data_IF_992556723744
#
_entry.id   IF_992556723744
#
_cell.length_a   1.000
_cell.length_b   1.000
_cell.length_c   1.000
_cell.angle_alpha   90.00
_cell.angle_beta   90.00
_cell.angle_gamma   90.00
#
_symmetry.space_group_name_H-M   'P 1'
#
loop_
_entity.id
_entity.type
_entity.pdbx_description
1 polymer ?
#
# COMPACT_ATOMS: atom_id res chain seq x y z
N UNK A 1 -38.57 13.02 -23.90
CA UNK A 1 -37.53 14.11 -23.14
C UNK A 1 -36.34 12.38 -22.73
N UNK A 2 -35.57 12.55 -23.75
CA UNK A 2 -34.61 11.56 -23.51
C UNK A 2 -33.33 11.86 -23.14
N UNK A 3 -32.63 11.66 -21.99
CA UNK A 3 -31.95 12.11 -20.97
C UNK A 3 -31.39 10.39 -20.87
N UNK A 4 -30.40 10.01 -21.72
CA UNK A 4 -30.19 8.81 -21.74
C UNK A 4 -28.76 9.19 -20.87
N UNK A 5 -28.61 8.51 -19.55
CA UNK A 5 -26.99 8.46 -19.19
C UNK A 5 -26.48 7.81 -19.19
N UNK A 6 -25.01 8.09 -20.04
CA UNK A 6 -24.72 6.69 -20.69
C UNK A 6 -23.42 6.30 -19.01
N UNK A 7 -23.51 4.59 -19.48
CA UNK A 7 -22.80 4.15 -18.11
C UNK A 7 -21.83 4.41 -18.26
N UNK A 8 -20.45 4.98 -18.96
CA UNK A 8 -19.74 5.45 -18.56
C UNK A 8 -19.18 7.22 -17.21
N UNK A 9 -20.45 7.49 -17.55
CA UNK A 9 -20.66 8.61 -16.69
C UNK A 9 -19.99 8.02 -15.26
N UNK A 10 -20.82 6.90 -14.99
CA UNK A 10 -20.51 5.99 -13.28
C UNK A 10 -19.47 5.94 -12.99
N UNK A 11 -18.57 4.97 -14.44
CA UNK A 11 -17.14 4.35 -14.06
C UNK A 11 -16.23 5.36 -14.30
N UNK A 12 -16.54 6.71 -14.71
CA UNK A 12 -15.98 7.49 -14.76
C UNK A 12 -16.07 8.38 -13.01
N UNK A 13 -17.02 8.62 -12.53
CA UNK A 13 -17.29 8.82 -11.20
C UNK A 13 -16.77 7.81 -10.24
N UNK A 14 -16.47 7.00 -9.99
CA UNK A 14 -15.83 6.02 -9.35
C UNK A 14 -14.61 6.15 -9.56
N UNK A 15 -13.70 6.21 -10.97
CA UNK A 15 -12.26 6.20 -10.75
C UNK A 15 -11.92 7.79 -10.56
N UNK A 16 -12.98 9.24 -10.48
CA UNK A 16 -12.44 10.16 -9.87
C UNK A 16 -12.44 10.18 -8.50
N UNK A 17 -12.39 8.87 -7.86
CA UNK A 17 -12.41 9.04 -6.43
C UNK A 17 -10.85 8.48 -5.42
N UNK A 18 -10.07 8.58 -6.51
CA UNK A 18 -8.64 8.17 -6.22
C UNK A 18 -7.98 9.80 -5.85
N UNK A 19 -7.98 10.34 -4.77
CA UNK A 19 -7.19 9.91 -3.58
C UNK A 19 -5.70 10.75 -4.39
N UNK A 20 -5.46 11.44 -2.86
CA UNK A 20 -4.29 12.51 -2.95
C UNK A 20 -2.41 11.69 -3.62
N UNK A 21 -2.17 12.70 -4.57
CA UNK A 21 -1.23 12.23 -5.61
C UNK A 21 -0.03 12.04 -5.32
N UNK A 22 0.32 12.72 -4.39
CA UNK A 22 1.91 13.25 -4.00
C UNK A 22 2.66 11.97 -3.47
N UNK A 23 1.85 11.21 -2.48
CA UNK A 23 2.17 10.27 -1.86
C UNK A 23 1.95 9.01 -2.63
N UNK A 24 0.91 8.36 -3.24
CA UNK A 24 0.88 7.67 -4.35
C UNK A 24 2.00 7.25 -5.39
N UNK A 25 3.12 8.11 -4.98
CA UNK A 25 4.29 7.88 -5.64
C UNK A 25 5.25 7.95 -4.85
N UNK A 26 6.02 6.47 -4.49
CA UNK A 26 7.23 6.13 -4.11
C UNK A 26 8.45 6.68 -4.47
N UNK A 27 8.52 8.09 -4.52
CA UNK A 27 9.63 8.98 -5.30
C UNK A 27 10.29 9.59 -4.34
N UNK A 28 11.70 9.35 -4.15
CA UNK A 28 12.81 9.85 -3.41
C UNK A 28 13.32 11.02 -4.13
N UNK A 29 14.15 12.77 -3.84
CA UNK A 29 14.98 13.33 -4.21
C UNK A 29 15.30 12.93 -5.60
N UNK A 30 15.96 12.14 -5.93
CA UNK A 30 16.55 11.74 -7.21
C UNK A 30 15.54 11.56 -8.38
N UNK A 31 14.48 10.60 -8.21
CA UNK A 31 13.72 10.81 -9.26
C UNK A 31 12.85 12.48 -9.02
N UNK A 32 12.47 12.92 -8.02
CA UNK A 32 11.54 14.10 -7.77
C UNK A 32 12.61 15.09 -8.71
N UNK A 33 13.83 14.95 -9.29
CA UNK A 33 14.50 15.55 -10.23
C UNK A 33 13.91 15.54 -11.75
N UNK A 34 12.91 14.80 -12.10
CA UNK A 34 12.62 13.78 -13.49
C UNK A 34 11.19 14.92 -13.77
N UNK A 35 10.58 15.52 -12.60
CA UNK A 35 9.11 16.58 -12.59
C UNK A 35 9.93 17.55 -13.42
N UNK A 36 9.55 18.45 -14.21
CA UNK A 36 9.85 20.02 -14.88
C UNK A 36 8.79 20.57 -15.05
N UNK A 37 8.57 21.91 -15.11
CA UNK A 37 7.46 22.63 -15.39
C UNK A 37 7.31 22.04 -16.85
N UNK A 38 5.77 21.69 -17.04
CA UNK A 38 5.81 21.30 -18.73
C UNK A 38 6.21 19.71 -18.93
N UNK A 39 6.35 18.74 -17.88
CA UNK A 39 7.16 17.51 -18.03
C UNK A 39 5.43 16.95 -18.12
N UNK A 40 5.13 15.69 -18.41
CA UNK A 40 4.29 14.60 -18.43
C UNK A 40 4.09 14.34 -17.53
N UNK A 41 3.07 14.02 -16.20
CA UNK A 41 3.41 13.18 -15.24
C UNK A 41 2.76 11.57 -15.68
N UNK A 42 3.54 11.16 -16.22
CA UNK A 42 3.33 9.92 -17.08
C UNK A 42 3.41 8.79 -16.42
N UNK A 43 3.00 8.94 -15.22
CA UNK A 43 2.45 7.58 -14.21
C UNK A 43 1.21 7.28 -13.64
N UNK A 44 0.28 8.42 -14.49
CA UNK A 44 -1.18 8.60 -14.01
C UNK A 44 -2.27 8.89 -15.13
N UNK A 45 -3.40 8.20 -15.21
CA UNK A 45 -4.57 8.99 -16.42
C UNK A 45 -5.42 10.23 -15.27
N UNK A 46 -5.54 11.56 -16.12
CA UNK A 46 -6.10 12.13 -15.65
C UNK A 46 -5.59 13.28 -15.49
N UNK A 47 -4.17 13.43 -15.03
CA UNK A 47 -2.89 14.59 -14.89
C UNK A 47 -2.23 14.81 -15.63
N UNK A 48 -2.16 15.66 -17.33
CA UNK A 48 -1.70 15.65 -18.12
C UNK A 48 -0.04 16.28 -18.21
N UNK A 49 0.16 17.27 -17.00
CA UNK A 49 1.11 17.74 -17.03
C UNK A 49 1.79 18.44 -15.33
N UNK A 50 3.00 18.43 -15.07
CA UNK A 50 3.25 19.53 -14.24
C UNK A 50 3.09 21.16 -14.64
N UNK A 51 2.58 21.60 -13.53
CA UNK A 51 2.21 22.79 -13.69
C UNK A 51 2.75 24.25 -14.08
N UNK A 52 2.85 24.95 -14.60
CA UNK A 52 3.82 25.84 -15.68
C UNK A 52 4.71 26.52 -14.72
N UNK A 53 3.89 26.81 -13.20
CA UNK A 53 4.67 27.97 -12.18
C UNK A 53 4.37 26.99 -11.02
N UNK A 54 5.57 27.46 -10.21
CA UNK A 54 6.29 26.57 -8.64
C UNK A 54 6.24 27.65 -7.54
N UNK A 55 5.30 28.82 -8.20
CA UNK A 55 5.16 29.73 -7.04
C UNK A 55 4.22 29.59 -6.46
N UNK A 56 3.99 30.54 -5.40
CA UNK A 56 2.93 30.03 -3.96
C UNK A 56 2.05 29.07 -4.00
N UNK A 57 1.41 28.47 -5.19
CA UNK A 57 0.42 27.27 -5.56
C UNK A 57 1.43 25.56 -4.47
N UNK A 58 2.80 25.65 -4.86
CA UNK A 58 3.30 24.75 -4.10
C UNK A 58 4.88 25.56 -3.81
N UNK A 59 4.78 25.71 -2.24
CA UNK A 59 6.38 26.37 -2.00
C UNK A 59 6.77 25.93 -0.79
N UNK A 60 8.31 25.71 -0.77
CA UNK A 60 8.94 25.37 0.73
C UNK A 60 9.51 26.20 1.02
N UNK A 61 9.48 26.24 2.93
CA UNK A 61 9.87 27.51 3.37
C UNK A 61 10.87 26.80 4.71
N UNK A 62 11.63 27.28 4.89
CA UNK A 62 12.65 26.55 6.11
C UNK A 62 12.69 27.76 6.99
N UNK A 63 12.88 26.98 8.57
CA UNK A 63 13.95 27.83 9.82
C UNK A 63 15.70 28.21 9.73
N UNK A 64 16.17 27.21 8.55
CA UNK A 64 17.42 26.87 8.85
C UNK A 64 17.92 28.31 8.38
N UNK A 65 18.64 28.81 9.42
CA UNK A 65 19.31 30.03 9.73
C UNK A 65 19.84 30.19 8.26
N UNK A 66 20.44 31.87 7.56
CA UNK A 66 21.18 32.13 6.89
C UNK A 66 22.65 31.96 6.57
N UNK A 67 23.35 31.46 7.62
CA UNK A 67 24.08 31.06 7.85
C UNK A 67 24.65 29.76 7.94
N UNK A 68 23.65 28.73 7.55
CA UNK A 68 23.40 27.69 7.57
C UNK A 68 23.41 26.66 8.61
N UNK A 69 23.03 25.08 8.62
CA UNK A 69 22.76 24.71 9.22
C UNK A 69 23.55 24.17 9.66
N UNK A 70 23.83 23.15 11.51
CA UNK A 70 24.34 22.58 12.43
C UNK A 70 24.37 21.21 11.77
N UNK A 71 25.06 19.66 11.79
CA UNK A 71 25.04 18.72 11.84
C UNK A 71 23.98 18.30 13.57
N UNK A 72 23.12 17.42 13.26
CA UNK A 72 23.01 16.83 14.44
C UNK A 72 21.85 17.77 15.35
N UNK A 73 21.33 18.98 14.51
CA UNK A 73 20.16 19.83 14.36
C UNK A 73 19.07 19.33 13.87
N UNK A 74 17.58 19.79 14.53
CA UNK A 74 16.33 19.37 13.68
C UNK A 74 16.00 21.03 13.80
N UNK A 75 15.46 20.90 12.19
CA UNK A 75 14.75 22.27 11.46
C UNK A 75 13.51 22.05 11.01
N UNK A 76 12.80 22.97 10.96
CA UNK A 76 11.25 22.50 10.21
C UNK A 76 11.25 23.25 8.62
N UNK A 77 11.31 22.44 7.57
CA UNK A 77 10.63 22.34 6.49
C UNK A 77 9.26 22.82 6.70
N UNK A 78 8.57 23.70 6.12
CA UNK A 78 7.32 23.37 5.97
C UNK A 78 7.11 23.62 4.30
N UNK A 79 6.17 23.11 3.93
CA UNK A 79 5.53 22.94 2.34
C UNK A 79 4.09 23.94 2.85
N UNK A 80 3.68 24.64 1.50
CA UNK A 80 2.97 25.29 1.64
C UNK A 80 1.78 25.75 0.16
N UNK A 81 0.75 25.78 0.09
CA UNK A 81 0.37 25.54 -1.19
C UNK A 81 -1.53 26.79 -0.61
N UNK A 82 -2.05 27.56 -2.14
CA UNK A 82 -2.70 28.30 -2.21
C UNK A 82 -3.90 28.23 -1.90
N UNK A 83 -4.07 26.85 -2.02
CA UNK A 83 -5.12 25.96 -1.52
C UNK A 83 -4.82 24.63 -0.60
N UNK A 84 -5.74 23.81 -0.08
CA UNK A 84 -5.91 22.99 0.20
C UNK A 84 -5.39 21.82 -0.59
N UNK A 85 -4.04 21.19 -0.41
CA UNK A 85 -3.48 20.21 -1.84
C UNK A 85 -3.03 19.17 -0.78
N UNK A 86 -2.77 18.02 -1.83
CA UNK A 86 -2.29 16.75 -0.93
C UNK A 86 -0.51 17.46 -1.25
N UNK A 87 0.35 16.72 -0.20
CA UNK A 87 1.65 17.54 -0.06
C UNK A 87 2.90 16.25 0.19
N UNK A 88 3.91 16.44 -0.68
CA UNK A 88 5.00 15.58 -0.60
C UNK A 88 6.97 16.47 -0.43
N UNK A 89 7.60 16.34 0.66
CA UNK A 89 9.11 17.05 0.31
C UNK A 89 9.92 15.54 0.15
N UNK A 90 11.05 16.27 -0.06
CA UNK A 90 12.22 15.17 0.07
C UNK A 90 13.43 16.10 -0.12
N UNK A 91 14.08 15.52 0.46
CA UNK A 91 15.80 16.39 1.03
C UNK A 91 16.96 15.28 0.05
N UNK A 92 17.96 16.30 -0.63
CA UNK A 92 19.24 14.90 -0.71
C UNK A 92 19.64 14.63 0.00
N UNK A 93 19.97 14.64 0.94
CA UNK A 93 20.28 14.01 2.31
C UNK A 93 20.18 14.52 4.01
N UNK A 94 19.73 13.59 4.80
CA UNK A 94 18.99 13.93 6.36
C UNK A 94 17.60 13.49 5.84
N UNK A 95 17.20 13.75 7.06
CA UNK A 95 15.81 12.79 7.16
C UNK A 95 14.82 13.26 7.91
N UNK A 96 13.25 13.24 7.45
CA UNK A 96 12.13 13.82 8.13
C UNK A 96 11.97 13.06 9.16
N UNK A 97 11.19 13.58 10.16
CA UNK A 97 10.96 12.89 11.09
C UNK A 97 9.26 12.47 10.92
N UNK A 98 9.32 11.28 10.59
CA UNK A 98 7.42 10.92 10.76
C UNK A 98 7.48 10.68 8.95
N UNK A 99 6.14 11.22 7.99
CA UNK A 99 5.54 10.98 7.62
C UNK A 99 6.54 12.52 6.29
N UNK A 100 6.87 11.87 5.21
CA UNK A 100 7.00 13.04 4.30
C UNK A 100 5.91 13.46 3.22
N UNK A 101 4.29 13.00 3.47
CA UNK A 101 3.25 13.26 2.70
C UNK A 101 2.39 13.22 3.67
N UNK A 102 1.69 14.45 3.35
CA UNK A 102 -0.08 14.67 3.45
C UNK A 102 -1.01 14.16 2.26
N UNK A 103 -2.21 13.53 2.98
CA UNK A 103 -2.91 13.01 1.79
C UNK A 103 -4.50 12.61 2.26
N UNK A 104 -5.68 12.43 1.68
CA UNK A 104 -6.89 12.72 1.46
C UNK A 104 -7.30 12.27 2.90
N UNK A 105 -8.01 13.22 3.70
CA UNK A 105 -8.12 13.13 5.36
C UNK A 105 -7.44 14.89 5.32
N UNK A 106 -6.28 15.08 5.39
CA UNK A 106 -5.45 15.91 5.40
C UNK A 106 -5.00 17.21 4.28
N UNK A 107 -6.06 17.33 3.46
CA UNK A 107 -5.40 18.34 2.33
C UNK A 107 -5.35 19.38 3.01
N UNK A 108 -3.68 20.16 3.11
CA UNK A 108 -4.07 21.33 4.29
C UNK A 108 -3.05 22.50 2.94
N UNK A 109 -3.07 23.70 3.49
CA UNK A 109 -2.53 24.79 3.03
C UNK A 109 -0.95 25.00 3.81
N UNK A 110 -0.89 24.36 4.12
CA UNK A 110 0.52 24.01 5.24
C UNK A 110 0.62 22.91 5.82
N UNK A 111 2.21 22.34 6.08
CA UNK A 111 2.07 21.27 6.14
C UNK A 111 3.70 21.48 7.00
N UNK A 112 4.17 21.28 7.84
CA UNK A 112 5.45 21.26 8.55
C UNK A 112 6.14 19.69 8.80
N UNK A 113 7.38 19.59 8.37
CA UNK A 113 7.65 18.47 8.42
C UNK A 113 9.15 18.68 9.57
N UNK A 114 9.77 17.98 10.23
CA UNK A 114 11.11 18.82 10.73
C UNK A 114 12.43 17.38 10.56
N UNK A 115 12.99 18.34 9.94
CA UNK A 115 14.54 17.70 9.11
C UNK A 115 15.51 17.84 10.15
N UNK A 116 16.27 16.64 10.04
CA UNK A 116 17.54 16.78 11.03
C UNK A 116 18.63 16.56 10.10
N UNK A 117 19.69 17.60 10.04
CA UNK A 117 20.85 17.48 9.58
C UNK A 117 21.96 16.04 10.00
N UNK A 118 22.43 15.02 8.85
CA UNK A 118 23.37 14.22 9.39
C UNK A 118 24.61 15.03 10.06
N UNK A 119 25.20 13.84 10.93
CA UNK A 119 26.04 14.23 11.73
C UNK A 119 27.71 14.62 10.35
N UNK A 120 27.24 13.34 9.28
CA UNK A 120 28.03 13.06 8.06
C UNK A 120 27.90 14.16 7.01
N UNK A 121 27.18 14.95 6.82
CA UNK A 121 26.61 16.33 5.84
C UNK A 121 27.70 16.84 5.76
N UNK A 122 28.78 17.23 4.90
CA UNK A 122 29.58 18.56 4.87
C UNK A 122 29.74 19.49 3.64
N UNK A 123 28.34 19.07 3.18
CA UNK A 123 28.33 19.92 1.91
C UNK A 123 26.80 20.35 2.22
N UNK A 124 26.02 20.64 0.89
CA UNK A 124 25.37 21.07 1.13
C UNK A 124 23.86 20.66 0.66
N UNK A 125 22.86 20.84 1.43
CA UNK A 125 21.16 20.09 1.55
C UNK A 125 20.22 20.79 0.22
N UNK A 126 19.87 20.15 -0.05
CA UNK A 126 18.37 20.58 -1.29
C UNK A 126 17.26 19.79 -1.12
N UNK A 127 16.27 20.64 -0.94
CA UNK A 127 14.89 20.19 -0.56
C UNK A 127 13.87 20.68 -1.80
N UNK A 128 12.98 19.27 -2.43
CA UNK A 128 12.28 19.93 -3.11
C UNK A 128 10.39 18.61 -2.58
N UNK A 129 9.53 19.42 -3.62
CA UNK A 129 8.66 19.34 -2.61
C UNK A 129 7.37 19.50 -4.53
N UNK A 130 6.38 18.60 -4.05
CA UNK A 130 5.38 18.37 -5.04
C UNK A 130 4.16 18.46 -4.27
N UNK A 131 3.06 19.57 -4.69
CA UNK A 131 1.63 19.44 -4.43
C UNK A 131 0.48 18.94 -5.21
N UNK A 132 -0.44 18.57 -5.35
CA UNK A 132 -1.37 18.10 -6.48
C UNK A 132 -2.89 17.75 -5.39
N UNK A 133 -3.55 17.51 -6.60
CA UNK A 133 -4.75 16.67 -6.66
C UNK A 133 -5.65 16.08 -7.62
N UNK A 134 -6.33 15.47 -7.73
CA UNK A 134 -6.90 15.07 -8.96
C UNK A 134 -7.21 15.53 -10.39
N UNK A 135 -6.73 16.66 -10.60
CA UNK A 135 -7.05 17.49 -11.65
C UNK A 135 -5.32 18.01 -12.07
N UNK A 136 -4.35 18.15 -11.02
CA UNK A 136 -3.35 18.83 -11.15
C UNK A 136 -2.47 18.74 -10.62
N UNK A 137 -0.65 18.61 -10.81
CA UNK A 137 0.56 18.66 -9.92
C UNK A 137 1.43 19.67 -10.33
N UNK A 138 2.12 20.23 -9.05
CA UNK A 138 2.55 21.33 -8.74
C UNK A 138 4.11 21.14 -8.40
N UNK A 139 5.30 21.44 -8.60
CA UNK A 139 6.21 21.71 -8.18
C UNK A 139 6.89 22.92 -7.50
N UNK A 140 7.30 22.73 -6.08
CA UNK A 140 7.95 23.65 -5.78
C UNK A 140 9.42 23.96 -6.16
N UNK A 141 10.10 25.09 -5.98
CA UNK A 141 11.45 25.59 -6.51
C UNK A 141 11.94 25.26 -5.05
N UNK A 142 13.01 24.41 -6.10
CA UNK A 142 14.29 23.67 -4.48
C UNK A 142 14.67 24.55 -3.82
N UNK A 143 14.53 24.42 -2.97
CA UNK A 143 15.57 25.56 -1.70
C UNK A 143 16.67 24.74 -1.26
N UNK A 144 17.98 25.12 -0.91
CA UNK A 144 19.49 24.54 -0.55
C UNK A 144 20.02 25.59 0.46
N UNK A 145 20.62 24.45 1.19
CA UNK A 145 21.04 25.75 2.68
C UNK A 145 22.49 24.78 2.76
N UNK A 146 23.35 25.45 2.83
CA UNK A 146 25.14 25.06 3.20
C UNK A 146 24.98 25.45 4.37
N UNK A 147 26.02 24.20 4.69
CA UNK A 147 26.51 24.05 6.82
C UNK A 147 27.07 25.20 7.03
N UNK A 148 26.55 25.30 8.35
CA UNK A 148 27.13 26.88 8.80
C UNK A 148 28.18 26.86 9.01
N UNK A 149 28.88 28.52 9.35
CA UNK A 149 30.44 28.17 9.48
C UNK A 149 30.72 28.94 10.69
N UNK A 150 29.97 28.78 11.90
CA UNK A 150 30.23 29.31 13.04
C UNK A 150 30.51 28.67 14.17
N UNK A 151 31.06 28.48 15.17
CA UNK A 151 31.14 27.88 16.31
C UNK A 151 30.26 27.16 17.26
N UNK A 152 29.17 26.09 16.99
CA UNK A 152 28.15 25.93 17.37
C UNK A 152 28.57 26.19 18.96
N UNK A 153 27.72 26.77 19.81
CA UNK A 153 28.02 26.94 20.83
C UNK A 153 26.60 25.86 21.93
N UNK A 154 27.01 24.55 21.95
CA UNK A 154 26.51 24.09 22.87
C UNK A 154 26.18 24.17 24.14
N UNK A 155 25.28 24.64 24.53
CA UNK A 155 24.40 24.90 26.32
C UNK A 155 24.86 23.62 26.71
N UNK A 156 25.77 22.72 26.79
CA UNK A 156 25.99 22.18 28.15
C UNK A 156 25.59 22.18 29.18
N UNK A 157 24.92 21.83 29.78
CA UNK A 157 24.10 22.15 31.39
C UNK A 157 24.91 20.87 31.90
N UNK A 158 26.23 21.15 32.49
CA UNK A 158 27.66 20.41 33.38
C UNK A 158 26.61 19.58 35.04
N UNK A 159 26.36 18.24 34.82
CA UNK A 159 26.50 18.02 35.87
C UNK A 159 27.53 16.45 35.67
N UNK A 160 28.68 16.96 36.78
CA UNK A 160 29.35 15.77 36.27
C UNK A 160 29.49 14.42 37.53
N UNK A 161 29.28 13.50 36.70
CA UNK A 161 29.82 12.66 37.53
C UNK A 161 30.49 11.33 37.01
N UNK A 162 31.35 10.34 38.15
CA UNK A 162 32.56 9.90 37.85
C UNK A 162 32.85 8.54 36.45
N UNK A 163 34.14 8.49 35.85
CA UNK A 163 34.31 7.62 34.74
C UNK A 163 33.74 5.87 35.29
N UNK A 164 33.60 5.31 34.47
CA UNK A 164 33.20 3.95 34.53
C UNK A 164 33.35 3.60 32.62
N UNK A 165 34.28 3.23 32.21
CA UNK A 165 34.57 2.76 30.64
C UNK A 165 33.17 1.35 30.65
N UNK A 166 32.38 1.65 29.88
CA UNK A 166 31.47 0.60 29.61
C UNK A 166 31.69 1.29 27.75
N UNK A 167 31.45 0.20 26.87
CA UNK A 167 31.74 0.28 25.43
C UNK A 167 30.89 0.85 25.22
N UNK A 168 30.64 2.06 24.28
CA UNK A 168 29.29 3.01 23.53
C UNK A 168 28.88 1.89 22.86
N UNK A 169 27.69 1.28 22.91
CA UNK A 169 26.59 0.74 21.46
C UNK A 169 26.82 2.12 20.32
N UNK A 170 27.46 2.15 19.27
CA UNK A 170 27.43 2.67 18.29
C UNK A 170 25.94 2.87 17.86
N UNK A 171 25.45 3.94 17.68
CA UNK A 171 24.58 4.27 16.48
C UNK A 171 25.16 4.41 15.13
N UNK A 172 24.65 2.94 14.22
CA UNK A 172 25.46 2.70 13.07
C UNK A 172 24.40 4.00 12.41
N UNK A 173 24.70 4.67 11.16
CA UNK A 173 24.34 5.56 10.51
C UNK A 173 23.40 5.15 9.90
N UNK A 174 22.38 6.07 9.50
CA UNK A 174 20.82 5.71 8.98
C UNK A 174 20.62 5.22 7.86
N UNK A 175 20.20 4.11 7.18
CA UNK A 175 20.77 3.40 6.01
C UNK A 175 19.53 3.89 4.95
N UNK A 176 19.47 3.16 3.70
CA UNK A 176 18.55 3.66 2.91
C UNK A 176 16.96 3.29 3.17
N UNK A 177 16.46 4.38 2.32
CA UNK A 177 15.05 4.24 2.69
C UNK A 177 14.36 2.69 1.75
N UNK A 178 14.01 1.36 2.27
CA UNK A 178 13.04 0.66 1.53
C UNK A 178 11.75 0.53 1.48
N UNK A 179 11.30 1.02 1.72
CA UNK A 179 9.73 1.54 1.90
C UNK A 179 9.39 2.28 2.95
N UNK A 180 7.91 3.11 2.75
CA UNK A 180 7.39 4.02 3.55
C UNK A 180 7.41 3.79 5.24
N UNK A 181 8.58 4.32 5.43
CA UNK A 181 9.18 4.78 6.93
C UNK A 181 9.94 3.43 7.80
N UNK A 182 10.75 3.00 6.72
CA UNK A 182 11.47 1.31 7.11
C UNK A 182 12.67 1.86 6.43
N UNK A 183 14.04 2.43 7.34
CA UNK A 183 15.61 2.10 6.64
C UNK A 183 16.19 1.11 6.60
N UNK A 184 16.66 0.91 6.31
CA UNK A 184 17.92 -0.48 5.98
C UNK A 184 19.41 0.01 6.14
N UNK A 185 19.80 -0.18 6.83
CA UNK A 185 21.60 0.25 6.77
C UNK A 185 22.16 -1.02 6.77
N UNK A 186 23.14 -1.37 6.42
CA UNK A 186 23.96 -2.94 6.12
C UNK A 186 25.54 -2.24 5.79
N UNK A 187 26.79 -3.04 6.48
CA UNK A 187 27.77 -2.98 6.05
C UNK A 187 28.70 -4.32 6.26
N UNK A 188 29.50 -4.29 5.19
CA UNK A 188 30.05 -5.34 4.51
C UNK A 188 31.56 -5.59 5.30
N UNK A 189 31.50 -6.54 6.17
CA UNK A 189 32.57 -6.92 6.93
C UNK A 189 33.21 -7.86 6.81
N UNK A 190 34.74 -8.13 5.50
CA UNK A 190 34.42 -9.54 4.83
C UNK A 190 33.58 -10.14 4.55
N UNK A 191 33.65 -11.75 5.43
CA UNK A 191 32.64 -12.79 5.11
C UNK A 191 31.56 -12.24 5.84
N UNK A 192 31.14 -11.16 6.81
CA UNK A 192 29.95 -11.18 7.53
C UNK A 192 29.31 -9.67 7.17
N UNK A 193 28.35 -9.63 7.51
CA UNK A 193 27.46 -7.86 6.91
C UNK A 193 26.55 -7.68 8.64
N UNK A 194 26.99 -6.51 9.09
CA UNK A 194 26.10 -5.96 9.97
C UNK A 194 25.05 -5.03 9.71
N UNK A 195 23.90 -5.39 10.02
CA UNK A 195 22.55 -5.44 9.40
C UNK A 195 21.74 -4.45 11.01
N UNK A 196 21.21 -3.23 10.24
CA UNK A 196 20.10 -2.34 11.12
C UNK A 196 18.94 -2.12 10.16
N UNK A 197 17.81 -2.66 11.00
CA UNK A 197 16.63 -2.28 10.35
C UNK A 197 16.02 -1.33 11.16
N UNK A 198 15.84 0.29 10.93
CA UNK A 198 14.49 0.83 11.56
C UNK A 198 13.48 0.82 10.94
N UNK A 199 12.15 1.12 11.91
CA UNK A 199 10.84 0.92 11.77
C UNK A 199 9.93 1.85 12.17
N UNK A 200 9.06 2.97 11.66
CA UNK A 200 8.36 3.75 12.56
C UNK A 200 7.20 2.83 12.97
N UNK A 201 7.41 1.71 13.82
CA UNK A 201 6.78 1.65 14.84
C UNK A 201 6.71 0.93 15.99
N UNK A 202 6.08 1.30 17.05
CA UNK A 202 6.39 0.65 18.53
C UNK A 202 6.47 -1.01 18.68
N UNK A 203 5.90 -1.41 17.64
CA UNK A 203 5.53 -2.90 17.38
C UNK A 203 6.79 -4.06 16.89
N UNK A 204 6.32 -5.40 16.74
CA UNK A 204 7.06 -5.92 15.40
C UNK A 204 7.47 -5.64 14.34
N UNK A 205 8.91 -5.73 14.12
CA UNK A 205 9.60 -4.82 12.81
C UNK A 205 10.19 -6.36 12.16
N UNK A 206 9.84 -7.16 11.06
CA UNK A 206 10.94 -7.94 9.96
C UNK A 206 11.23 -7.43 8.70
N UNK A 207 12.32 -7.99 8.28
CA UNK A 207 12.83 -7.69 7.04
C UNK A 207 13.40 -9.27 6.72
N UNK A 208 13.17 -9.43 5.27
CA UNK A 208 13.41 -10.41 4.60
C UNK A 208 14.49 -10.19 2.95
N UNK A 209 15.38 -11.30 2.74
CA UNK A 209 15.81 -11.56 1.80
C UNK A 209 15.11 -12.71 1.35
N UNK A 210 14.44 -12.26 -0.05
CA UNK A 210 13.56 -13.38 -0.78
C UNK A 210 14.21 -13.40 -2.19
N UNK A 211 14.09 -14.78 -2.38
CA UNK A 211 13.97 -15.34 -3.62
C UNK A 211 13.63 -14.44 -5.12
N UNK A 212 14.27 -14.16 -6.06
CA UNK A 212 13.53 -13.44 -7.49
C UNK A 212 13.58 -11.25 -6.77
N UNK A 213 12.69 -11.15 -7.97
CA UNK A 213 12.98 -9.93 -8.15
C UNK A 213 11.14 -9.45 -7.67
N UNK A 214 10.36 -10.27 -6.98
CA UNK A 214 9.16 -9.99 -7.01
C UNK A 214 8.80 -9.58 -5.13
N UNK A 215 8.25 -8.90 -4.44
CA UNK A 215 7.50 -8.62 -3.46
C UNK A 215 7.03 -9.63 -2.72
N UNK A 216 7.33 -10.77 -1.98
CA UNK A 216 7.29 -12.23 -2.11
C UNK A 216 7.66 -12.59 -0.37
N UNK A 217 6.60 -13.09 0.42
CA UNK A 217 7.11 -13.94 1.63
C UNK A 217 8.09 -15.03 1.29
N UNK A 218 7.50 -16.14 0.19
CA UNK A 218 8.00 -17.14 -0.30
C UNK A 218 9.13 -16.97 -1.59
N UNK A 219 9.20 -15.87 -2.01
CA UNK A 219 10.65 -16.02 -3.15
C UNK A 219 9.84 -16.10 -4.53
N UNK A 220 9.12 -15.60 -4.51
CA UNK A 220 8.31 -15.21 -6.31
C UNK A 220 8.06 -17.00 -7.03
N UNK A 221 8.94 -17.24 -7.22
CA UNK A 221 8.63 -18.86 -7.91
C UNK A 221 8.86 -19.83 -6.76
N UNK A 222 8.67 -19.14 -5.56
CA UNK A 222 8.81 -20.32 -4.24
C UNK A 222 9.79 -20.66 -4.16
N UNK A 223 10.85 -19.84 -4.01
CA UNK A 223 12.23 -20.16 -3.92
C UNK A 223 12.47 -19.63 -2.02
N UNK A 224 11.28 -19.31 -1.50
CA UNK A 224 11.98 -19.06 -0.08
C UNK A 224 12.33 -17.52 0.29
N UNK A 225 12.39 -17.16 1.79
CA UNK A 225 12.40 -15.75 2.31
C UNK A 225 13.08 -16.24 3.26
N UNK A 226 14.69 -15.55 3.41
CA UNK A 226 15.25 -16.39 4.93
C UNK A 226 15.14 -14.47 5.33
N UNK A 227 14.31 -14.68 6.17
CA UNK A 227 13.38 -13.36 7.43
C UNK A 227 14.26 -13.34 8.70
N UNK A 228 13.92 -12.14 9.35
CA UNK A 228 14.59 -11.53 10.65
C UNK A 228 13.51 -10.69 11.21
N UNK A 229 12.89 -11.27 12.28
CA UNK A 229 11.81 -10.74 12.80
C UNK A 229 12.22 -10.18 14.33
N UNK A 230 12.46 -8.89 14.83
CA UNK A 230 11.42 -8.43 16.26
C UNK A 230 10.90 -7.97 16.90
N UNK A 231 10.69 -9.48 17.12
CA UNK A 231 9.19 -9.42 18.10
C UNK A 231 9.42 -9.91 19.75
N UNK A 232 8.57 -9.62 20.64
CA UNK A 232 8.32 -9.68 21.90
C UNK A 232 9.99 -9.29 22.27
N UNK A 233 10.86 -8.62 22.37
CA UNK A 233 12.52 -7.75 22.59
C UNK A 233 13.09 -9.15 22.03
N UNK A 234 13.10 -10.23 21.41
CA UNK A 234 14.07 -10.80 21.11
C UNK A 234 14.02 -11.14 19.06
N UNK A 235 15.22 -10.84 18.59
CA UNK A 235 15.31 -10.85 16.95
C UNK A 235 15.61 -12.91 16.38
N UNK A 236 14.66 -13.37 16.16
CA UNK A 236 14.29 -14.71 15.57
C UNK A 236 14.49 -14.67 14.42
N UNK A 237 15.59 -15.39 12.99
CA UNK A 237 15.50 -15.91 11.71
C UNK A 237 14.68 -17.06 11.42
N UNK A 238 13.60 -16.65 10.27
CA UNK A 238 12.57 -17.48 9.60
C UNK A 238 13.33 -18.10 8.45
N UNK A 239 12.73 -19.31 7.92
CA UNK A 239 12.80 -19.56 6.45
C UNK A 239 11.02 -20.15 6.15
N UNK A 240 10.81 -18.97 5.52
CA UNK A 240 9.43 -18.80 4.88
C UNK A 240 9.13 -19.70 3.46
N UNK A 241 8.70 -20.35 3.54
CA UNK A 241 7.72 -20.79 2.11
C UNK A 241 6.39 -20.80 1.61
N UNK A 242 5.54 -20.33 2.59
CA UNK A 242 4.00 -19.96 2.62
C UNK A 242 3.40 -18.85 3.11
N UNK A 243 2.13 -18.38 2.75
CA UNK A 243 1.58 -17.27 3.33
C UNK A 243 1.00 -17.39 4.82
N UNK A 244 1.50 -18.37 5.79
CA UNK A 244 1.09 -18.44 6.61
C UNK A 244 2.28 -17.83 8.15
N UNK A 245 1.52 -17.36 9.22
CA UNK A 245 2.69 -17.14 10.17
C UNK A 245 3.94 -17.76 10.57
N UNK A 246 4.88 -17.39 10.74
CA UNK A 246 6.29 -17.93 10.81
C UNK A 246 6.48 -18.88 12.01
N UNK A 247 7.08 -20.17 11.81
CA UNK A 247 7.11 -21.10 12.90
C UNK A 247 8.75 -21.48 12.83
N UNK A 248 9.33 -22.03 13.76
CA UNK A 248 10.77 -22.89 13.64
C UNK A 248 11.76 -21.65 13.74
N UNK A 249 11.60 -20.39 14.52
CA UNK A 249 12.39 -19.36 14.79
C UNK A 249 13.45 -19.78 15.22
N UNK A 250 14.89 -19.42 14.68
CA UNK A 250 15.96 -19.34 16.07
C UNK A 250 16.35 -18.11 15.88
N UNK A 251 16.54 -18.14 17.53
CA UNK A 251 17.04 -16.76 18.27
C UNK A 251 18.92 -16.74 17.35
N UNK A 252 19.06 -15.29 17.24
CA UNK A 252 20.21 -15.05 16.65
C UNK A 252 20.95 -14.15 17.60
N UNK A 253 22.31 -14.97 17.82
CA UNK A 253 23.01 -14.50 18.61
C UNK A 253 23.52 -12.86 18.43
N UNK A 254 23.69 -12.75 19.58
CA UNK A 254 24.36 -10.79 19.06
C UNK A 254 23.11 -9.87 19.01
N UNK A 255 22.18 -10.66 18.22
CA UNK A 255 21.15 -9.31 17.96
C UNK A 255 20.28 -8.71 18.34
N UNK A 256 20.05 -7.29 18.53
CA UNK A 256 19.30 -6.42 19.45
C UNK A 256 18.09 -6.06 18.91
N UNK A 257 17.01 -6.49 19.65
CA UNK A 257 15.46 -5.76 19.29
C UNK A 257 14.79 -4.61 20.51
N UNK A 258 14.63 -3.30 19.89
CA UNK A 258 14.66 -2.58 20.99
C UNK A 258 13.60 -1.25 20.34
N UNK A 259 12.79 -0.95 21.23
CA UNK A 259 12.11 0.21 20.97
C UNK A 259 12.38 1.87 21.53
N UNK A 260 13.14 2.25 20.38
CA UNK A 260 13.49 3.97 20.56
C UNK A 260 12.85 5.35 20.01
N UNK A 261 12.44 5.73 20.96
CA UNK A 261 11.93 6.92 20.79
C UNK A 261 10.30 6.92 19.44
N UNK A 262 9.78 5.28 20.10
CA UNK A 262 8.19 4.92 18.98
C UNK A 262 8.67 4.23 17.67
N UNK A 263 10.09 4.01 17.85
CA UNK A 263 10.69 3.14 16.93
C UNK A 263 11.11 1.94 17.11
N UNK A 264 10.77 0.67 16.62
CA UNK A 264 11.48 -0.16 16.31
C UNK A 264 12.68 -0.47 16.43
N UNK A 265 14.19 -0.59 16.53
CA UNK A 265 15.11 -0.29 15.86
C UNK A 265 15.55 -2.55 15.93
N UNK A 266 16.12 -2.87 15.13
CA UNK A 266 16.52 -4.23 15.05
C UNK A 266 17.98 -4.40 14.43
N UNK A 267 18.77 -4.93 15.49
CA UNK A 267 20.01 -4.80 14.32
C UNK A 267 20.46 -6.78 14.44
N UNK A 268 21.45 -7.05 13.59
CA UNK A 268 21.96 -8.33 13.84
C UNK A 268 23.23 -8.46 12.79
N UNK A 269 24.02 -9.52 13.04
CA UNK A 269 25.45 -9.84 11.89
C UNK A 269 24.95 -11.49 10.92
N UNK A 270 25.71 -11.31 10.12
CA UNK A 270 24.52 -12.60 9.33
C UNK A 270 25.55 -12.60 8.24
N UNK A 271 26.15 -14.16 7.86
CA UNK A 271 27.27 -14.28 7.10
C UNK A 271 26.75 -13.75 5.62
N UNK A 272 27.52 -13.21 4.82
CA UNK A 272 27.77 -12.90 3.30
C UNK A 272 27.19 -13.99 2.76
N UNK A 273 27.79 -15.52 2.86
CA UNK A 273 27.61 -16.75 2.13
C UNK A 273 26.10 -17.00 2.91
N UNK A 274 25.59 -17.85 2.03
CA UNK A 274 25.00 -19.02 2.20
C UNK A 274 25.44 -20.37 2.76
N UNK A 275 25.37 -20.79 4.13
CA UNK A 275 25.58 -22.02 4.60
C UNK A 275 24.74 -22.93 4.82
N UNK A 276 23.49 -22.45 4.38
CA UNK A 276 22.29 -23.64 3.95
C UNK A 276 21.33 -23.61 3.35
N UNK A 277 20.47 -24.25 3.15
CA UNK A 277 19.51 -24.09 2.26
C UNK A 277 18.23 -23.55 2.34
N UNK A 278 18.38 -22.77 3.78
CA UNK A 278 17.69 -21.77 3.54
C UNK A 278 18.39 -20.37 4.51
N UNK A 279 19.34 -19.82 3.48
CA UNK A 279 20.43 -18.74 3.75
C UNK A 279 20.11 -18.22 2.45
N UNK A 280 19.80 -17.33 2.12
CA UNK A 280 20.10 -16.44 0.58
C UNK A 280 21.07 -15.72 1.30
N UNK A 281 22.40 -15.40 0.04
CA UNK A 281 23.79 -14.93 0.15
C UNK A 281 23.29 -13.33 -0.42
N UNK A 282 24.22 -12.89 0.61
CA UNK A 282 24.11 -11.27 -0.05
C UNK A 282 25.67 -11.16 -0.87
N UNK A 283 25.00 -10.91 -2.34
CA UNK A 283 25.51 -10.75 -2.92
C UNK A 283 26.33 -9.08 -3.23
N UNK A 284 27.00 -8.56 -3.11
CA UNK A 284 27.46 -7.24 -3.64
C UNK A 284 27.50 -6.68 -4.87
N UNK A 285 27.05 -5.58 -5.54
CA UNK A 285 26.76 -5.17 -6.63
C UNK A 285 25.78 -5.40 -7.37
N UNK A 286 24.91 -6.48 -6.70
CA UNK A 286 24.07 -7.27 -7.62
C UNK A 286 22.79 -6.72 -6.98
N UNK A 287 21.56 -6.36 -7.33
CA UNK A 287 19.83 -5.66 -7.25
C UNK A 287 19.65 -7.36 -5.97
N UNK A 288 19.23 -7.31 -5.21
CA UNK A 288 18.41 -8.22 -4.14
C UNK A 288 17.02 -7.69 -3.73
N UNK A 289 16.43 -8.70 -3.88
CA UNK A 289 14.74 -8.36 -3.34
C UNK A 289 14.92 -8.54 -1.75
N UNK A 290 15.01 -6.88 -0.86
CA UNK A 290 14.67 -7.40 0.53
C UNK A 290 13.10 -6.76 0.68
N UNK A 291 12.68 -7.64 1.39
CA UNK A 291 10.95 -7.61 2.01
C UNK A 291 11.30 -6.87 3.14
N UNK A 292 9.92 -6.49 3.92
CA UNK A 292 9.95 -5.93 5.14
C UNK A 292 8.19 -5.78 5.64
N UNK A 293 8.04 -5.85 6.84
CA UNK A 293 6.78 -5.82 7.15
C UNK A 293 6.86 -5.03 8.83
N UNK A 294 5.71 -4.66 9.39
CA UNK A 294 5.93 -4.39 10.71
C UNK A 294 4.49 -4.25 11.34
N UNK A 295 4.27 -4.36 12.10
CA UNK A 295 2.74 -4.99 13.17
C UNK A 295 2.90 -3.39 14.26
N UNK A 296 1.70 -3.00 14.69
CA UNK A 296 1.41 -2.47 16.11
C UNK A 296 1.88 -3.27 17.72
N UNK A 297 1.56 -4.54 17.35
CA UNK A 297 1.84 -4.93 18.70
C UNK A 297 3.33 -5.21 19.14
N UNK A 298 3.80 -5.33 20.10
CA UNK A 298 4.86 -6.30 20.20
C UNK A 298 4.97 -7.57 19.50
N UNK A 299 3.89 -8.82 20.15
CA UNK A 299 4.05 -9.92 19.68
C UNK A 299 3.76 -10.03 17.86
N UNK A 300 4.75 -10.86 17.27
CA UNK A 300 4.18 -11.20 16.30
C UNK A 300 2.75 -11.19 15.76
N UNK A 301 2.42 -10.53 14.67
CA UNK A 301 1.02 -10.61 14.04
C UNK A 301 0.63 -10.37 12.66
N UNK A 302 -0.53 -10.06 12.14
CA UNK A 302 -0.45 -9.74 10.56
C UNK A 302 -0.22 -8.79 10.51
N UNK A 303 0.59 -8.04 9.58
CA UNK A 303 1.55 -7.20 9.24
C UNK A 303 0.26 -6.08 8.56
N UNK A 304 -1.06 -6.36 8.18
CA UNK A 304 -1.96 -6.04 7.16
C UNK A 304 -1.14 -4.99 6.39
N UNK A 305 -1.89 -3.78 5.39
CA UNK A 305 -0.93 -2.94 4.50
C UNK A 305 0.38 -2.98 4.84
N UNK A 306 1.39 -3.26 5.90
CA UNK A 306 2.68 -2.57 6.66
C UNK A 306 3.54 -2.83 6.30
N UNK A 307 3.33 -3.75 4.96
CA UNK A 307 4.18 -4.32 3.95
C UNK A 307 5.26 -4.12 2.82
N UNK A 308 6.01 -4.43 2.35
CA UNK A 308 6.73 -4.01 0.94
C UNK A 308 7.76 -4.68 0.69
N UNK A 309 9.04 -4.02 -0.23
CA UNK A 309 9.98 -4.27 -0.89
C UNK A 309 10.66 -3.98 -1.90
N UNK A 310 12.08 -3.76 -1.33
CA UNK A 310 12.88 -2.56 -2.80
C UNK A 310 13.87 -3.65 -3.33
N UNK A 311 14.48 -3.52 -4.62
CA UNK A 311 15.81 -4.13 -4.62
C UNK A 311 16.74 -3.46 -4.12
N UNK A 312 17.99 -4.07 -3.49
CA UNK A 312 18.81 -3.36 -2.99
C UNK A 312 20.35 -3.70 -3.16
N UNK A 313 21.03 -2.77 -3.45
CA UNK A 313 22.54 -3.13 -3.83
C UNK A 313 23.09 -2.70 -2.27
N UNK A 314 24.01 -4.35 -1.77
CA UNK A 314 24.66 -4.37 -0.65
C UNK A 314 25.71 -3.89 -0.85
N UNK A 315 26.18 -3.73 -1.99
CA UNK A 315 27.77 -2.34 -2.45
C UNK A 315 27.51 -0.96 -1.87
N UNK A 316 26.69 -0.57 -2.38
CA UNK A 316 26.19 0.39 -2.92
C UNK A 316 25.26 1.46 -1.87
N UNK A 317 24.22 0.06 -1.12
CA UNK A 317 23.16 0.79 -0.08
C UNK A 317 21.90 1.22 -1.26
N UNK A 318 22.43 1.39 -2.14
CA UNK A 318 21.10 2.16 -3.20
C UNK A 318 19.95 1.26 -3.14
N UNK A 319 18.44 1.46 -2.70
CA UNK A 319 17.61 1.24 -2.86
C UNK A 319 16.63 1.47 -4.09
N UNK A 320 16.26 0.60 -5.60
CA UNK A 320 15.09 0.72 -6.24
C UNK A 320 13.73 0.54 -5.63
N UNK A 321 13.17 1.29 -5.96
CA UNK A 321 11.57 0.59 -5.24
C UNK A 321 10.75 -0.28 -6.50
N UNK A 322 9.78 -1.11 -6.19
CA UNK A 322 9.89 -2.44 -6.92
C UNK A 322 7.99 -1.76 -6.86
N UNK A 323 7.81 -1.21 -8.44
CA UNK A 323 6.22 -1.52 -8.73
C UNK A 323 5.68 -2.83 -8.52
N UNK A 324 4.58 -2.67 -7.49
CA UNK A 324 3.34 -3.93 -7.75
C UNK A 324 3.07 -4.00 -9.17
N UNK A 325 3.73 -5.14 -10.00
CA UNK A 325 2.79 -4.92 -11.21
C UNK A 325 1.74 -6.10 -10.86
N UNK A 326 0.47 -5.28 -11.36
CA UNK A 326 -0.61 -5.92 -11.00
C UNK A 326 -0.77 -6.67 -12.02
N UNK A 327 -1.08 -8.64 -11.82
CA UNK A 327 -1.13 -9.51 -12.05
C UNK A 327 -1.99 -9.49 -13.61
N UNK A 328 -1.69 -10.04 -14.11
CA UNK A 328 -2.57 -10.39 -15.99
C UNK A 328 -4.11 -10.93 -14.88
N UNK A 329 -3.63 -12.03 -13.93
CA UNK A 329 -4.97 -12.77 -13.44
C UNK A 329 -5.39 -11.86 -12.71
N UNK A 330 -4.95 -11.01 -11.73
CA UNK A 330 -5.62 -10.28 -11.19
C UNK A 330 -6.73 -9.18 -11.86
N UNK A 331 -5.94 -8.84 -12.94
CA UNK A 331 -6.88 -7.92 -13.92
C UNK A 331 -8.09 -8.38 -14.42
N UNK A 332 -8.06 -10.03 -14.92
CA UNK A 332 -9.17 -10.53 -15.02
C UNK A 332 -9.78 -10.32 -14.13
N UNK A 333 -9.81 -11.08 -13.24
CA UNK A 333 -10.82 -10.67 -12.08
C UNK A 333 -11.40 -9.92 -11.67
N UNK A 334 -11.01 -8.59 -11.93
CA UNK A 334 -11.29 -7.21 -12.06
C UNK A 334 -12.01 -6.87 -12.93
N UNK A 335 -11.59 -7.49 -14.02
CA UNK A 335 -12.75 -7.11 -14.79
C UNK A 335 -14.15 -7.64 -15.26
N UNK A 336 -13.62 -8.95 -14.84
CA UNK A 336 -14.94 -10.15 -14.43
C UNK A 336 -16.18 -9.45 -13.56
N UNK A 337 -15.39 -9.44 -12.76
CA UNK A 337 -16.18 -9.05 -11.36
C UNK A 337 -16.87 -7.82 -11.73
N UNK A 338 -16.43 -6.87 -12.08
CA UNK A 338 -16.91 -5.28 -12.72
C UNK A 338 -18.06 -5.36 -13.61
N UNK A 339 -17.64 -6.20 -14.74
CA UNK A 339 -18.69 -6.70 -15.75
C UNK A 339 -20.02 -7.89 -14.95
N UNK A 340 -19.83 -8.12 -14.38
CA UNK A 340 -21.29 -9.45 -13.47
C UNK A 340 -21.39 -8.19 -12.71
N UNK A 341 -20.72 -7.86 -11.54
CA UNK A 341 -21.76 -7.23 -10.25
C UNK A 341 -21.58 -5.41 -10.52
N UNK A 342 -20.77 -5.11 -10.87
CA UNK A 342 -20.88 -3.39 -11.75
C UNK A 342 -22.40 -3.45 -12.61
N UNK A 343 -22.63 -4.28 -13.20
CA UNK A 343 -23.49 -3.87 -14.51
C UNK A 343 -24.59 -4.75 -15.09
N UNK A 344 -24.15 -6.59 -15.42
CA UNK A 344 -25.28 -7.19 -15.60
C UNK A 344 -26.25 -7.80 -14.64
N UNK A 345 -25.66 -8.04 -13.38
CA UNK A 345 -26.68 -8.56 -12.21
C UNK A 345 -27.14 -7.27 -11.23
N UNK A 346 -26.90 -6.40 -11.52
CA UNK A 346 -27.46 -5.26 -10.82
C UNK A 346 -28.84 -4.76 -11.91
N UNK A 347 -28.29 -4.69 -13.18
CA UNK A 347 -29.32 -4.16 -14.48
C UNK A 347 -30.28 -5.60 -14.49
N UNK A 348 -29.89 -6.97 -14.29
CA UNK A 348 -31.02 -7.94 -14.17
C UNK A 348 -32.00 -7.49 -12.85
N UNK A 349 -31.49 -7.25 -12.21
CA UNK A 349 -32.64 -6.89 -10.80
C UNK A 349 -33.35 -5.37 -11.14
N UNK A 350 -32.45 -4.23 -11.76
CA UNK A 350 -33.03 -3.26 -12.23
C UNK A 350 -34.06 -3.88 -13.25
N UNK A 351 -34.35 -4.13 -14.54
CA UNK A 351 -35.05 -4.25 -15.38
C UNK A 351 -36.60 -5.31 -14.79
N UNK A 352 -36.32 -6.32 -13.31
CA UNK A 352 -37.23 -6.94 -13.06
C UNK A 352 -38.09 -5.95 -12.31
N UNK A 353 -37.28 -5.03 -11.51
CA UNK A 353 -38.21 -4.56 -10.77
C UNK A 353 -39.45 -3.04 -11.70
N UNK A 354 -38.23 -2.65 -12.28
CA UNK A 354 -39.04 -1.56 -13.24
C UNK A 354 -39.72 -1.90 -14.50
N UNK A 355 -39.45 -2.89 -14.88
CA UNK A 355 -40.21 -3.17 -16.85
C UNK A 355 -41.59 -4.32 -16.49
N UNK A 356 -41.42 -4.83 -14.87
CA UNK A 356 -42.57 -6.22 -14.76
C UNK A 356 -44.20 -5.43 -14.95
N UNK A 357 -44.46 -4.28 -14.77
CA UNK A 357 -45.88 -3.45 -14.49
C UNK A 357 -45.85 -2.94 -15.97
N UNK A 358 -45.13 -2.63 -17.02
CA UNK A 358 -45.22 -1.68 -18.00
C UNK A 358 -46.22 -2.64 -19.33
N UNK A 359 -47.29 -1.37 -19.35
CA UNK A 359 -48.81 -1.83 -20.34
C UNK A 359 -48.39 -1.90 -21.52
N UNK A 360 -47.37 -1.49 -21.77
CA UNK A 360 -47.17 -1.72 -23.46
C UNK A 360 -45.80 -2.54 -23.70
N UNK A 361 -45.59 -3.01 -22.86
CA UNK A 361 -44.22 -4.32 -23.24
C UNK A 361 -44.85 -5.62 -23.38
N UNK A 362 -43.78 -6.26 -23.65
CA UNK A 362 -44.16 -7.64 -24.49
C UNK A 362 -44.46 -8.54 -23.50
N UNK A 363 -45.44 -9.02 -23.25
CA UNK A 363 -45.87 -9.93 -21.88
C UNK A 363 -44.56 -11.04 -21.82
N UNK A 364 -44.34 -10.76 -20.48
CA UNK A 364 -43.23 -11.74 -19.86
C UNK A 364 -41.78 -11.28 -20.33
N UNK A 365 -41.53 -10.53 -21.15
CA UNK A 365 -40.41 -9.61 -21.12
C UNK A 365 -39.29 -9.48 -20.35
N UNK A 366 -39.65 -8.59 -19.75
CA UNK A 366 -39.13 -8.62 -17.79
C UNK A 366 -38.01 -9.83 -17.55
N UNK A 367 -39.14 -10.99 -17.89
CA UNK A 367 -38.92 -11.97 -16.47
C UNK A 367 -37.53 -12.30 -18.27
N UNK A 368 -37.71 -12.92 -18.94
CA UNK A 368 -36.82 -13.21 -20.06
C UNK A 368 -35.41 -12.95 -19.79
N UNK A 369 -35.19 -11.25 -20.32
CA UNK A 369 -34.38 -10.44 -19.91
C UNK A 369 -33.74 -10.55 -18.49
N UNK A 370 -34.26 -10.51 -17.41
CA UNK A 370 -33.32 -10.96 -16.24
C UNK A 370 -33.33 -12.33 -15.98
N UNK A 371 -33.70 -12.91 -16.50
CA UNK A 371 -33.07 -14.33 -16.19
C UNK A 371 -31.83 -14.63 -17.59
N UNK A 372 -31.98 -14.13 -18.41
CA UNK A 372 -30.72 -13.96 -19.38
C UNK A 372 -29.60 -13.25 -18.82
N UNK A 373 -29.91 -12.06 -18.24
CA UNK A 373 -28.69 -10.82 -17.67
C UNK A 373 -28.34 -11.50 -16.53
N UNK A 374 -28.94 -12.41 -15.46
CA UNK A 374 -28.57 -13.19 -14.20
C UNK A 374 -28.01 -14.53 -14.55
N UNK A 375 -28.16 -15.06 -15.33
CA UNK A 375 -27.42 -16.37 -15.50
C UNK A 375 -26.18 -15.88 -16.26
N UNK A 376 -25.95 -14.86 -17.28
CA UNK A 376 -24.79 -14.86 -17.88
C UNK A 376 -23.63 -14.07 -16.88
N UNK A 377 -24.47 -12.86 -15.81
CA UNK A 377 -24.25 -12.12 -14.59
C UNK A 377 -23.38 -13.17 -13.87
N UNK A 378 -23.79 -14.55 -13.46
CA UNK A 378 -23.76 -15.57 -12.94
C UNK A 378 -22.68 -16.39 -13.25
N UNK A 379 -22.87 -16.42 -14.51
CA UNK A 379 -21.14 -17.32 -15.06
C UNK A 379 -19.60 -16.31 -15.24
N UNK A 380 -20.09 -15.22 -15.28
CA UNK A 380 -19.05 -14.04 -15.41
C UNK A 380 -18.46 -14.24 -13.94
N UNK A 381 -19.05 -13.92 -13.09
CA UNK A 381 -18.67 -14.07 -11.35
C UNK A 381 -18.28 -15.30 -11.07
N UNK A 382 -18.70 -16.59 -11.76
CA UNK A 382 -17.62 -17.50 -11.39
C UNK A 382 -16.03 -17.78 -12.12
N UNK A 383 -16.58 -17.19 -13.32
CA UNK A 383 -14.49 -17.47 -13.65
C UNK A 383 -14.26 -16.18 -13.23
N UNK A 384 -14.43 -14.83 -12.88
CA UNK A 384 -13.81 -13.77 -11.77
C UNK A 384 -13.12 -14.37 -10.63
N UNK A 385 -14.36 -15.75 -9.77
CA UNK A 385 -14.06 -15.88 -8.69
C UNK A 385 -12.80 -16.61 -8.69
N UNK A 386 -12.77 -17.52 -9.77
CA UNK A 386 -11.32 -19.01 -10.15
C UNK A 386 -10.53 -17.74 -10.54
N UNK A 387 -10.46 -17.30 -10.72
CA UNK A 387 -9.17 -15.86 -11.03
C UNK A 387 -8.85 -15.36 -9.66
N UNK A 388 -9.44 -15.10 -8.94
CA UNK A 388 -8.96 -14.53 -7.21
C UNK A 388 -8.66 -15.87 -6.87
N UNK A 389 -9.09 -16.98 -6.87
CA UNK A 389 -8.49 -18.03 -6.33
C UNK A 389 -7.08 -18.14 -6.65
N UNK A 390 -7.18 -18.56 -7.88
CA UNK A 390 -5.46 -18.42 -8.32
C UNK A 390 -4.48 -17.64 -8.21
N UNK A 391 -4.82 -16.36 -8.19
CA UNK A 391 -3.93 -15.20 -7.90
C UNK A 391 -3.47 -15.18 -6.33
N UNK A 392 -4.65 -15.73 -5.68
CA UNK A 392 -4.30 -16.07 -4.04
C UNK A 392 -3.54 -16.82 -3.65
N UNK A 393 -3.64 -18.05 -4.58
CA UNK A 393 -2.82 -19.41 -4.59
C UNK A 393 -2.24 -19.37 -4.61
N UNK A 394 -1.23 -18.11 -5.51
CA UNK A 394 0.25 -18.26 -5.96
C UNK A 394 1.35 -16.80 -5.06
N UNK A 395 0.33 -15.69 -4.72
CA UNK A 395 0.92 -14.55 -4.61
C UNK A 395 0.27 -14.02 -2.70
N UNK A 396 -0.41 -14.62 -2.08
CA UNK A 396 -1.04 -14.05 -0.74
C UNK A 396 -1.98 -15.49 0.07
N UNK A 397 -2.58 -14.95 1.04
CA UNK A 397 -3.81 -15.90 2.31
C UNK A 397 -5.06 -15.71 1.54
N UNK A 398 -5.37 -16.51 1.39
CA UNK A 398 -6.90 -16.52 1.51
C UNK A 398 -7.41 -15.93 2.48
N UNK A 399 -8.33 -15.36 2.24
CA UNK A 399 -9.75 -14.74 3.56
C UNK A 399 -8.67 -13.67 4.63
N UNK A 400 -7.70 -13.11 4.08
CA UNK A 400 -7.05 -12.30 4.62
C UNK A 400 -7.20 -11.00 5.51
N UNK A 401 -8.14 -10.23 4.30
CA UNK A 401 -9.10 -8.85 4.33
C UNK A 401 -10.41 -9.15 4.25
N UNK A 402 -11.01 -8.19 4.57
CA UNK A 402 -12.63 -7.54 4.45
C UNK A 402 -13.62 -8.28 2.68
N UNK A 403 -12.31 -7.36 1.88
CA UNK A 403 -13.01 -7.70 0.59
C UNK A 403 -12.90 -9.04 0.38
N UNK A 404 -12.04 -10.12 0.84
CA UNK A 404 -11.77 -11.42 0.03
C UNK A 404 -12.92 -11.91 0.90
N UNK A 405 -13.27 -11.48 2.51
CA UNK A 405 -14.33 -12.50 3.16
C UNK A 405 -15.86 -11.81 2.15
N UNK A 406 -15.85 -10.33 2.19
CA UNK A 406 -17.19 -10.24 1.84
C UNK A 406 -17.53 -10.25 0.19
N UNK A 407 -16.75 -10.59 -0.60
CA UNK A 407 -16.33 -11.19 -1.45
C UNK A 407 -17.14 -12.02 -2.05
N UNK A 408 -16.20 -13.54 -1.20
CA UNK A 408 -16.81 -14.60 -0.94
C UNK A 408 -18.49 -15.16 -0.09
N UNK A 409 -18.57 -14.35 0.62
CA UNK A 409 -20.69 -14.34 0.97
C UNK A 409 -21.08 -13.77 -0.23
N UNK A 410 -20.52 -12.31 -1.23
CA UNK A 410 -21.88 -12.45 -2.30
C UNK A 410 -21.08 -13.42 -3.17
N UNK A 411 -20.24 -14.34 -3.51
CA UNK A 411 -20.50 -15.10 -4.23
C UNK A 411 -21.04 -16.73 -4.53
N UNK A 412 -21.35 -16.49 -2.58
CA UNK A 412 -22.04 -17.20 -2.25
C UNK A 412 -23.57 -17.20 -2.15
N UNK A 413 -24.16 -16.19 -2.07
CA UNK A 413 -25.53 -15.89 -1.95
C UNK A 413 -25.98 -15.59 -3.77
N UNK A 414 -24.76 -14.73 -4.59
CA UNK A 414 -24.86 -15.11 -6.04
C UNK A 414 -25.32 -16.79 -6.78
N UNK A 415 -24.31 -17.41 -6.12
CA UNK A 415 -24.87 -18.65 -6.85
C UNK A 415 -25.82 -19.30 -6.28
N UNK A 416 -26.51 -18.88 -5.13
CA UNK A 416 -27.47 -19.51 -4.06
C UNK A 416 -28.56 -18.67 -5.46
N UNK A 417 -28.92 -17.87 -5.87
CA UNK A 417 -29.83 -17.72 -6.60
C UNK A 417 -30.55 -18.29 -7.84
N UNK A 418 -29.52 -18.78 -8.42
CA UNK A 418 -30.03 -19.77 -9.57
C UNK A 418 -30.57 -21.09 -9.16
N UNK A 419 -30.01 -22.18 -8.00
CA UNK A 419 -30.90 -22.89 -7.15
C UNK A 419 -32.15 -22.84 -6.58
N UNK A 420 -32.21 -21.11 -6.07
CA UNK A 420 -33.55 -20.80 -4.97
C UNK A 420 -34.43 -20.31 -6.47
N UNK A 421 -34.23 -20.04 -7.23
CA UNK A 421 -34.87 -20.06 -8.69
C UNK A 421 -35.43 -21.05 -9.95
N UNK A 422 -34.58 -22.40 -9.40
CA UNK A 422 -35.08 -23.36 -9.24
C UNK A 422 -36.77 -24.11 -8.99
N UNK A 423 -36.65 -24.08 -7.20
CA UNK A 423 -37.67 -23.82 -6.48
C UNK A 423 -38.88 -23.22 -6.90
N UNK A 424 -38.85 -22.22 -7.81
CA UNK A 424 -40.10 -21.47 -7.78
C UNK A 424 -40.67 -22.82 -8.91
N UNK A 425 -40.75 -23.39 -9.45
CA UNK A 425 -41.80 -24.36 -9.89
C UNK A 425 -42.69 -25.50 -8.78
N UNK A 426 -41.81 -25.19 -7.70
CA UNK A 426 -42.26 -26.48 -6.84
C UNK A 426 -43.52 -25.55 -5.90
N UNK A 427 -43.04 -24.29 -6.14
CA UNK A 427 -44.21 -23.35 -5.15
C UNK A 427 -45.34 -22.82 -5.70
N UNK A 428 -46.10 -23.41 -7.11
CA UNK A 428 -47.12 -23.30 -7.68
C UNK A 428 -47.29 -22.09 -7.93
N UNK A 429 -47.43 -21.77 -9.13
CA UNK A 429 -47.54 -20.56 -9.98
C UNK A 429 -49.34 -20.20 -10.07
N UNK A 430 -49.71 -18.99 -9.29
CA UNK A 430 -51.08 -18.83 -8.75
C UNK A 430 -51.25 -18.32 -10.66
N UNK A 431 -53.00 -19.29 -11.29
CA UNK A 431 -53.48 -18.60 -12.45
C UNK A 431 -53.60 -17.10 -12.27
N UNK A 432 -54.40 -16.65 -13.20
CA UNK A 432 -55.39 -15.35 -13.28
C UNK A 432 -56.03 -15.52 -12.59
N UNK A 433 -56.44 -14.49 -11.47
CA UNK A 433 -57.72 -14.34 -10.50
C UNK A 433 -57.14 -15.50 -9.20
N UNK A 434 -56.37 -15.98 -9.18
CA UNK A 434 -56.06 -16.69 -7.98
C UNK A 434 -54.96 -15.82 -6.98
N UNK A 435 -55.83 -16.33 -5.43
CA UNK A 435 -54.25 -15.57 -4.62
C UNK A 435 -53.19 -16.56 -4.65
N UNK A 436 -51.90 -15.67 -4.16
CA UNK A 436 -50.60 -16.48 -3.79
C UNK A 436 -50.50 -17.59 -3.12
N UNK A 437 -50.26 -19.06 -2.97
CA UNK A 437 -50.07 -20.10 -2.32
C UNK A 437 -49.14 -19.41 -1.01
N UNK A 438 -48.65 -19.86 0.03
CA UNK A 438 -48.17 -19.22 0.90
C UNK A 438 -46.76 -19.44 1.07
N UNK A 439 -46.59 -21.02 -0.08
CA UNK A 439 -45.31 -21.09 -0.80
C UNK A 439 -44.61 -20.49 -1.32
N UNK A 440 -45.87 -19.38 -2.61
CA UNK A 440 -45.16 -19.00 -3.46
C UNK A 440 -44.45 -17.36 -2.83
N UNK A 441 -45.57 -17.02 -1.84
CA UNK A 441 -45.10 -15.74 -0.93
C UNK A 441 -43.95 -16.06 0.04
N UNK A 442 -43.66 -16.57 0.79
CA UNK A 442 -42.27 -17.03 0.96
C UNK A 442 -40.99 -17.26 0.23
N UNK A 443 -41.38 -17.93 -0.86
CA UNK A 443 -40.39 -17.53 -1.74
C UNK A 443 -40.41 -16.60 -2.59
N UNK A 444 -40.98 -15.81 -3.04
CA UNK A 444 -40.71 -14.36 -3.42
C UNK A 444 -39.78 -13.51 -2.39
N UNK A 445 -40.43 -13.50 -1.47
CA UNK A 445 -39.89 -12.87 -0.25
C UNK A 445 -38.14 -13.28 0.15
N UNK A 446 -37.75 -14.55 -0.15
CA UNK A 446 -36.59 -15.19 0.26
C UNK A 446 -35.60 -14.60 -0.90
N UNK A 447 -35.92 -14.85 -2.49
CA UNK A 447 -35.70 -15.19 -3.75
C UNK A 447 -35.37 -13.10 -3.91
N UNK A 448 -36.25 -12.25 -3.85
CA UNK A 448 -35.61 -10.59 -3.72
C UNK A 448 -35.17 -10.93 -2.56
N UNK A 449 -35.16 -10.74 -1.31
CA UNK A 449 -34.35 -10.16 -0.22
C UNK A 449 -32.83 -10.76 -0.48
N UNK A 450 -32.61 -12.25 -0.44
CA UNK A 450 -31.15 -12.13 -0.49
C UNK A 450 -30.67 -11.78 -2.34
N UNK A 451 -31.44 -11.30 -3.04
CA UNK A 451 -30.86 -10.99 -4.27
C UNK A 451 -30.91 -9.55 -4.06
N UNK A 452 -31.34 -8.90 -3.30
CA UNK A 452 -30.95 -7.43 -2.84
C UNK A 452 -29.49 -7.88 -2.02
N UNK A 453 -29.66 -8.39 -1.11
CA UNK A 453 -28.79 -7.90 -0.35
C UNK A 453 -27.31 -8.44 -1.16
N UNK A 454 -27.33 -9.42 -1.92
CA UNK A 454 -26.52 -9.80 -2.82
C UNK A 454 -25.98 -9.06 -3.83
N UNK A 455 -26.91 -7.80 -4.24
CA UNK A 455 -26.58 -6.67 -5.03
C UNK A 455 -25.85 -5.97 -4.54
N UNK A 456 -26.81 -5.48 -3.23
CA UNK A 456 -25.65 -4.71 -2.43
C UNK A 456 -24.37 -4.99 -1.83
N UNK A 457 -24.18 -6.19 -1.69
CA UNK A 457 -23.12 -6.28 -0.83
C UNK A 457 -22.00 -6.19 -1.94
N UNK A 458 -22.70 -6.78 -3.38
CA UNK A 458 -21.65 -6.64 -4.41
C UNK A 458 -21.26 -5.28 -5.27
N UNK A 459 -21.97 -4.69 -4.33
CA UNK A 459 -20.81 -2.88 -5.21
C UNK A 459 -20.50 -2.73 -3.87
N UNK A 460 -20.43 -2.96 -2.65
CA UNK A 460 -19.52 -3.28 -1.25
C UNK A 460 -18.39 -3.65 -1.73
#
# INVERSE_FOLDING_TARGET
>A
MAAMWSGAAWVAMLCRAVLAHPSSMTCNYNCMAQYTPGSTFGLMYGVPTIGATSGDTCKITTDIPQDGYAPDVSYTVTVTSLVPLAQKVTASSGLFSGSTSSNAGTKETSHSHTWTAPSSLSGSVSFRALCGDSQEMWYATEVSANIGSGPFTTATTSTTESSTAAASADVLPLGVEIGPSVHLFAELQGSSVDVQVTGSTAGWLGIGFSEGATVSMTGGTGGGCDAFICSDGEVKRYWMTSYSEPSGGVSVPGASCSVLSGQTVMRFQRAVAAHTATEIPVTAGTDQMVIWAFGSSAALSYHQSNRGGSMVDFATLEATGVSKEVSAVLYLHLIFMAISWGTLLPWGVAIANRTRSVSNGRPGAWFQWHKKLQMLGWLVQLVGFAMAVWHVQENGAHFSGLHQIIGLVVVILGTSQPFNALLRKSCAHPHPGEKKTTGRVVWEILHRGVGYVATVLGVV
#
